data_IF_932806441977
#
_entry.id   IF_932806441977
#
_cell.length_a   1.000
_cell.length_b   1.000
_cell.length_c   1.000
_cell.angle_alpha   90.00
_cell.angle_beta   90.00
_cell.angle_gamma   90.00
#
_symmetry.space_group_name_H-M   'P 1'
#
loop_
_entity.id
_entity.type
_entity.pdbx_description
1 polymer ?
#
# COMPACT_ATOMS: atom_id res chain seq x y z
N UNK A 1 0.61 1.43 1.95
CA UNK A 1 0.32 2.18 2.45
C UNK A 1 -0.90 2.92 3.52
N UNK A 2 -1.05 3.69 3.84
CA UNK A 2 -2.24 4.16 5.36
C UNK A 2 -3.70 4.32 4.76
N UNK A 3 -3.59 4.35 3.24
CA UNK A 3 -5.03 4.52 2.39
C UNK A 3 -5.88 3.59 3.07
N UNK A 4 -7.68 4.41 2.47
CA UNK A 4 -8.85 3.18 3.30
C UNK A 4 -8.88 1.86 2.42
N UNK A 5 -8.14 2.17 1.14
CA UNK A 5 -8.73 0.72 0.62
C UNK A 5 -7.34 -0.74 1.32
N UNK A 6 -6.03 -0.16 1.14
CA UNK A 6 -5.55 -1.06 1.72
C UNK A 6 -5.73 -1.42 3.24
N UNK A 7 -6.31 -0.32 4.24
CA UNK A 7 -6.57 -0.82 5.78
C UNK A 7 -7.82 -1.79 5.47
N UNK A 8 -8.64 -1.31 4.75
CA UNK A 8 -10.19 -2.45 4.59
C UNK A 8 -9.62 -3.80 4.41
N UNK A 9 -8.72 -3.69 3.25
CA UNK A 9 -8.13 -4.85 2.70
C UNK A 9 -7.42 -5.76 3.49
N UNK A 10 -6.48 -5.00 4.21
CA UNK A 10 -5.92 -5.69 5.57
C UNK A 10 -7.08 -6.03 6.59
N UNK A 11 -7.66 -5.17 7.20
CA UNK A 11 -8.96 -5.69 8.17
C UNK A 11 -9.68 -6.75 7.72
N UNK A 12 -9.81 -6.90 6.51
CA UNK A 12 -10.50 -8.35 5.74
C UNK A 12 -9.54 -9.23 6.20
N UNK A 13 -8.75 -9.18 6.15
CA UNK A 13 -7.38 -10.31 5.68
C UNK A 13 -7.55 -11.05 7.03
N UNK A 14 -7.03 -10.02 7.75
CA UNK A 14 -6.88 -10.32 9.32
C UNK A 14 -8.25 -10.91 9.89
N UNK A 15 -9.56 -10.91 9.67
CA UNK A 15 -10.67 -11.31 10.38
C UNK A 15 -10.73 -12.72 9.28
N UNK A 16 -9.82 -13.36 8.50
CA UNK A 16 -10.12 -14.45 7.58
C UNK A 16 -8.81 -15.15 7.45
N UNK A 17 -7.62 -14.74 7.97
CA UNK A 17 -6.23 -15.55 8.03
C UNK A 17 -5.63 -15.22 9.23
N UNK A 18 -5.90 -14.18 10.30
CA UNK A 18 -5.13 -14.35 11.16
C UNK A 18 -3.17 -13.68 10.87
N UNK A 19 -2.79 -14.49 12.07
CA UNK A 19 -1.26 -14.82 11.79
C UNK A 19 -0.59 -15.08 10.52
N UNK A 20 -1.50 -15.67 9.85
CA UNK A 20 -1.15 -15.72 8.48
C UNK A 20 -1.08 -14.90 7.54
N UNK A 21 -1.59 -13.71 8.06
CA UNK A 21 -1.26 -12.26 7.08
C UNK A 21 -0.05 -11.49 7.99
N UNK A 22 1.06 -10.85 7.06
CA UNK A 22 1.80 -9.71 7.34
C UNK A 22 1.53 -8.69 6.42
N UNK A 23 2.01 -7.68 7.09
CA UNK A 23 1.22 -6.26 6.64
C UNK A 23 2.60 -5.51 6.53
N UNK A 24 3.04 -4.74 5.45
CA UNK A 24 4.43 -4.03 5.70
C UNK A 24 3.55 -3.10 5.44
N UNK A 25 3.59 -1.74 6.27
CA UNK A 25 3.68 -0.82 6.04
C UNK A 25 5.23 0.05 5.85
N UNK A 26 5.09 0.84 4.56
CA UNK A 26 5.89 1.42 4.84
C UNK A 26 5.89 3.08 4.73
N UNK A 27 6.71 3.36 5.97
CA UNK A 27 6.93 4.86 5.79
C UNK A 27 8.11 6.04 5.01
N UNK A 28 7.68 6.11 3.91
CA UNK A 28 8.63 6.95 2.89
C UNK A 28 8.81 8.28 3.56
N UNK A 29 8.30 8.92 4.35
CA UNK A 29 8.42 10.65 4.93
C UNK A 29 7.62 11.12 4.56
N UNK A 30 6.61 10.91 3.36
CA UNK A 30 5.88 12.09 2.43
C UNK A 30 4.81 11.37 2.95
N UNK A 31 4.15 10.77 4.17
CA UNK A 31 2.93 10.31 4.65
C UNK A 31 1.94 11.70 4.89
N UNK A 32 0.54 11.54 5.07
CA UNK A 32 -0.19 12.41 5.85
C UNK A 32 0.46 12.63 7.06
N UNK A 33 0.22 14.08 7.86
CA UNK A 33 0.48 14.14 9.69
C UNK A 33 -0.44 12.83 10.04
N UNK A 34 0.33 12.48 10.88
CA UNK A 34 0.13 11.30 11.87
C UNK A 34 -0.48 10.42 11.25
N UNK A 35 -0.21 9.96 9.80
CA UNK A 35 -0.49 8.54 9.55
C UNK A 35 -0.08 7.16 9.84
N UNK A 36 1.05 7.08 10.11
CA UNK A 36 2.45 5.91 10.62
C UNK A 36 1.41 6.09 11.92
N UNK A 37 1.32 6.72 12.54
CA UNK A 37 0.94 6.73 13.96
C UNK A 37 -0.29 5.90 14.07
N UNK A 38 -1.06 6.16 13.47
CA UNK A 38 -2.77 6.26 13.47
C UNK A 38 -2.84 4.64 12.70
N UNK A 39 -2.17 4.34 11.68
CA UNK A 39 -1.88 3.16 11.26
C UNK A 39 -1.33 1.94 12.12
N UNK A 40 -0.12 2.39 12.99
CA UNK A 40 0.68 1.38 13.68
C UNK A 40 -0.53 1.32 15.60
N UNK A 41 -1.22 2.56 15.73
CA UNK A 41 -1.93 1.83 16.48
C UNK A 41 -3.04 1.15 16.20
N UNK A 42 -3.83 1.02 15.08
CA UNK A 42 -4.82 -0.22 14.77
C UNK A 42 -3.98 -1.41 14.01
N UNK A 43 -3.02 -1.12 13.44
CA UNK A 43 -2.31 -2.94 12.73
C UNK A 43 -1.23 -3.45 13.49
N UNK A 44 -0.56 -2.41 14.31
CA UNK A 44 0.54 -2.75 15.01
C UNK A 44 0.66 -3.56 16.29
N UNK A 45 1.46 -3.72 17.07
CA UNK A 45 1.31 -4.41 18.32
C UNK A 45 0.59 -4.08 19.06
N UNK A 46 -0.48 -5.34 19.77
CA UNK A 46 -1.53 -4.42 20.66
C UNK A 46 -2.42 -3.91 19.72
N UNK A 47 -2.89 -3.97 18.45
CA UNK A 47 -4.14 -3.02 18.03
C UNK A 47 -4.97 -3.83 17.74
N UNK A 48 -6.08 -3.39 17.09
CA UNK A 48 -7.01 -4.57 16.97
C UNK A 48 -6.96 -5.42 16.08
N UNK A 49 -5.98 -5.84 15.47
CA UNK A 49 -6.08 -7.09 14.60
C UNK A 49 -5.16 -8.02 15.25
N UNK A 50 -5.01 -9.09 15.15
CA UNK A 50 -3.63 -10.01 15.74
C UNK A 50 -3.42 -10.86 14.32
N UNK A 51 -2.34 -9.58 13.67
CA UNK A 51 -1.46 -9.97 12.65
C UNK A 51 0.11 -10.33 12.63
N UNK A 52 1.04 -10.33 11.62
CA UNK A 52 2.17 -9.77 11.73
C UNK A 52 2.02 -8.29 10.84
N UNK A 53 3.06 -7.52 11.84
CA UNK A 53 2.83 -6.01 11.00
C UNK A 53 4.40 -5.59 11.01
N UNK A 54 4.48 -5.39 9.87
CA UNK A 54 6.09 -4.72 9.75
C UNK A 54 5.61 -3.33 9.41
N UNK A 55 6.33 -2.46 10.42
CA UNK A 55 6.66 -0.77 10.14
C UNK A 55 7.97 -0.69 10.02
N UNK A 56 8.22 -0.43 7.94
CA UNK A 56 9.71 -0.12 7.57
C UNK A 56 9.78 1.85 7.75
N UNK A 57 10.77 2.26 8.24
CA UNK A 57 11.05 3.51 8.61
C UNK A 57 12.23 3.34 7.58
N UNK A 58 11.74 4.37 5.93
CA UNK A 58 12.22 4.19 4.89
C UNK A 58 12.83 5.70 4.47
N UNK A 59 12.50 6.80 5.41
CA UNK A 59 12.40 7.92 5.17
C UNK A 59 13.65 8.83 4.15
N UNK A 60 14.81 8.43 5.26
CA UNK A 60 15.90 8.69 4.53
C UNK A 60 16.44 8.19 2.92
N UNK A 61 16.01 6.79 2.64
CA UNK A 61 16.01 6.32 1.71
C UNK A 61 15.48 6.77 0.38
N UNK A 62 14.09 7.24 0.93
CA UNK A 62 13.31 8.11 -0.20
C UNK A 62 13.84 9.42 -0.29
N UNK A 63 14.07 10.09 0.68
CA UNK A 63 14.68 11.58 0.59
C UNK A 63 15.79 11.42 -0.23
N UNK A 64 16.71 10.33 -0.12
CA UNK A 64 18.32 10.48 -0.81
C UNK A 64 17.66 10.92 -2.44
N UNK A 65 16.73 9.99 -3.00
CA UNK A 65 16.22 9.63 -4.14
C UNK A 65 15.69 10.69 -4.81
N UNK A 66 15.35 11.56 -4.27
CA UNK A 66 14.44 12.92 -4.48
C UNK A 66 14.88 13.93 -4.10
N UNK A 67 16.18 13.91 -3.55
CA UNK A 67 17.06 15.11 -3.61
C UNK A 67 17.67 16.01 -5.31
N UNK A 68 17.39 17.06 -5.33
CA UNK A 68 17.18 17.53 -6.73
C UNK A 68 16.08 17.12 -8.00
N UNK A 69 15.01 16.72 -7.28
CA UNK A 69 14.50 16.60 -7.89
C UNK A 69 13.29 17.21 -8.23
N UNK A 70 12.60 18.22 -9.39
CA UNK A 70 11.45 19.64 -9.46
C UNK A 70 10.45 18.38 -10.08
N UNK A 71 10.33 17.78 -10.94
CA UNK A 71 9.26 17.46 -12.18
C UNK A 71 8.72 16.39 -10.82
N UNK A 72 7.08 16.55 -11.10
CA UNK A 72 5.64 16.11 -10.46
C UNK A 72 5.95 14.38 -10.78
N UNK A 73 6.19 14.18 -12.18
CA UNK A 73 5.97 12.82 -12.87
C UNK A 73 7.37 12.12 -12.49
N UNK A 74 8.51 12.87 -12.23
CA UNK A 74 9.83 12.34 -11.95
C UNK A 74 9.78 11.81 -10.40
N UNK A 75 9.20 12.77 -9.95
CA UNK A 75 9.13 11.89 -8.51
C UNK A 75 8.06 11.33 -8.30
N UNK A 76 7.05 10.73 -9.07
CA UNK A 76 6.26 9.84 -8.67
C UNK A 76 6.85 8.64 -9.55
N UNK A 77 7.61 8.39 -10.34
CA UNK A 77 7.84 7.19 -10.61
C UNK A 77 9.16 7.00 -9.93
N UNK A 78 9.95 7.78 -9.15
CA UNK A 78 10.96 7.24 -8.63
C UNK A 78 10.50 7.09 -6.81
N UNK A 79 9.40 7.03 -6.47
CA UNK A 79 8.57 6.83 -5.00
C UNK A 79 7.87 5.92 -5.86
N UNK A 80 7.55 5.01 -6.59
CA UNK A 80 6.87 4.13 -7.24
C UNK A 80 8.11 3.02 -7.01
N UNK A 81 9.18 3.09 -7.83
CA UNK A 81 10.19 2.36 -7.55
C UNK A 81 10.71 2.02 -6.60
N UNK A 82 10.77 2.92 -6.08
CA UNK A 82 11.53 3.05 -4.39
C UNK A 82 10.56 1.98 -3.76
N UNK A 83 9.52 2.40 -3.59
CA UNK A 83 8.36 1.62 -2.74
C UNK A 83 8.87 -0.07 -3.21
N UNK A 84 8.59 -0.42 -4.19
CA UNK A 84 8.79 -1.54 -4.76
C UNK A 84 10.39 -2.11 -4.20
N UNK A 85 10.67 -1.92 -4.23
CA UNK A 85 12.55 -1.88 -3.77
C UNK A 85 12.52 -2.65 -2.75
N UNK A 86 11.62 -1.23 -1.50
CA UNK A 86 11.65 -1.47 0.10
C UNK A 86 11.01 -2.35 -0.03
N UNK A 87 9.75 -3.42 -0.40
CA UNK A 87 8.53 -4.10 -0.34
C UNK A 87 9.70 -5.01 -0.75
N UNK A 88 10.11 -5.33 -1.58
CA UNK A 88 11.50 -6.64 -2.13
C UNK A 88 12.28 -6.84 -0.94
N UNK A 89 12.90 -5.85 -0.25
CA UNK A 89 13.87 -6.19 0.71
C UNK A 89 13.13 -6.44 2.11
N UNK A 90 11.77 -6.05 2.23
CA UNK A 90 11.26 -6.78 3.54
C UNK A 90 10.46 -7.95 3.15
N UNK A 91 9.90 -8.90 1.68
CA UNK A 91 9.16 -9.58 1.55
C UNK A 91 10.93 -10.60 1.71
N UNK A 92 11.94 -10.28 0.88
CA UNK A 92 12.86 -11.35 1.55
C UNK A 92 13.07 -11.82 3.28
N UNK A 93 13.19 -10.62 4.01
CA UNK A 93 13.32 -11.02 5.36
C UNK A 93 11.99 -12.33 6.22
N UNK A 94 10.86 -11.67 5.47
CA UNK A 94 9.63 -13.06 5.75
C UNK A 94 9.71 -14.00 5.20
N UNK A 95 10.45 -14.32 4.12
CA UNK A 95 10.89 -15.27 3.48
C UNK A 95 9.56 -15.60 2.79
N UNK A 96 9.34 -16.78 2.39
CA UNK A 96 8.73 -17.48 1.31
C UNK A 96 7.15 -17.44 1.73
N UNK A 97 6.51 -16.75 0.44
CA UNK A 97 5.16 -16.19 0.86
C UNK A 97 4.30 -17.13 -0.24
N UNK A 98 2.85 -17.59 -0.02
CA UNK A 98 2.30 -17.65 -1.44
C UNK A 98 1.45 -16.54 -2.09
N UNK A 99 0.87 -15.85 -1.52
CA UNK A 99 -0.19 -14.71 -2.10
C UNK A 99 0.41 -13.13 -1.79
N UNK A 100 0.19 -12.78 -2.66
CA UNK A 100 0.53 -11.26 -2.57
C UNK A 100 -0.85 -10.43 -2.35
N UNK A 101 -1.67 -9.86 -1.17
CA UNK A 101 -2.61 -9.14 -1.49
C UNK A 101 -2.95 -7.30 -1.41
N UNK A 102 -3.60 -6.77 -2.83
CA UNK A 102 -3.56 -5.61 -2.89
C UNK A 102 -5.17 -5.60 -2.95
N UNK A 103 -5.08 -3.81 -2.30
CA UNK A 103 -6.74 -3.30 -2.12
C UNK A 103 -6.90 -2.44 -3.46
N UNK A 104 -6.95 -3.27 -4.63
CA UNK A 104 -7.83 -2.98 -5.92
C UNK A 104 -9.12 -2.54 -5.81
N UNK A 105 -9.94 -1.36 -5.83
CA UNK A 105 -11.58 -1.16 -6.26
C UNK A 105 -11.75 -1.33 -7.76
N UNK A 106 -12.75 -1.92 -8.16
CA UNK A 106 -13.47 -1.66 -9.02
C UNK A 106 -12.93 -0.49 -9.91
N UNK A 107 -13.20 0.75 -9.80
CA UNK A 107 -12.37 2.06 -10.34
C UNK A 107 -11.15 1.91 -10.77
N UNK A 108 -10.31 1.42 -10.30
CA UNK A 108 -8.79 1.14 -10.75
C UNK A 108 -9.08 0.00 -11.53
N UNK A 109 -9.86 -1.37 -11.57
CA UNK A 109 -9.48 -2.09 -12.47
C UNK A 109 -10.34 -1.47 -13.91
N UNK A 110 -11.32 -0.65 -14.00
CA UNK A 110 -12.05 0.10 -15.31
C UNK A 110 -10.48 0.86 -15.70
N UNK A 111 -10.20 1.55 -14.71
CA UNK A 111 -9.34 2.67 -15.60
C UNK A 111 -7.67 1.71 -16.05
N UNK A 112 -7.55 0.40 -15.24
CA UNK A 112 -6.49 0.04 -15.83
C UNK A 112 -7.04 -0.45 -17.02
N UNK A 113 -8.00 -0.88 -17.60
CA UNK A 113 -8.18 -1.42 -18.92
C UNK A 113 -8.16 -0.22 -19.76
N UNK A 114 -8.48 0.82 -19.18
CA UNK A 114 -8.06 1.56 -20.13
C UNK A 114 -6.80 2.15 -20.36
N UNK A 115 -5.90 1.76 -20.35
CA UNK A 115 -4.14 1.84 -20.32
C UNK A 115 -3.60 3.35 -18.95
N UNK A 116 -4.92 2.79 -18.24
CA UNK A 116 -3.60 3.99 -16.74
C UNK A 116 -2.81 3.09 -15.96
N UNK A 117 -2.03 3.65 -15.04
CA UNK A 117 -0.90 3.81 -14.83
C UNK A 117 -0.46 2.47 -13.43
N UNK A 118 -2.41 2.22 -12.95
CA UNK A 118 -2.53 1.13 -11.80
C UNK A 118 -2.37 -0.10 -12.87
N UNK A 119 -2.30 -0.41 -14.47
CA UNK A 119 -2.25 -1.47 -15.36
C UNK A 119 -0.63 -2.23 -14.92
N UNK A 120 0.32 -0.82 -14.37
CA UNK A 120 1.64 -1.18 -14.50
C UNK A 120 1.91 -2.15 -13.16
N UNK A 121 1.15 -2.41 -12.02
CA UNK A 121 1.46 -3.63 -10.69
C UNK A 121 1.24 -4.80 -11.21
N UNK A 122 -0.10 -4.70 -12.06
CA UNK A 122 -0.72 -5.83 -12.41
C UNK A 122 -0.05 -6.56 -14.00
N UNK A 123 0.55 -5.98 -14.23
CA UNK A 123 1.04 -6.60 -15.76
C UNK A 123 2.24 -7.45 -15.50
N UNK A 124 2.93 -6.87 -14.08
CA UNK A 124 4.36 -7.32 -13.79
C UNK A 124 4.29 -8.67 -13.71
N UNK A 125 3.36 -9.70 -13.71
CA UNK A 125 3.85 -10.88 -13.73
C UNK A 125 4.75 -11.67 -15.11
N UNK A 126 4.77 -10.34 -15.99
CA UNK A 126 5.49 -10.73 -17.32
C UNK A 126 6.26 -9.37 -17.74
N UNK A 127 6.46 -8.43 -17.27
CA UNK A 127 7.15 -6.70 -17.04
C UNK A 127 7.92 -6.40 -16.32
N UNK A 128 8.86 -7.19 -15.63
CA UNK A 128 10.13 -6.02 -14.60
C UNK A 128 10.05 -5.58 -13.89
N UNK A 129 9.14 -5.92 -12.96
CA UNK A 129 8.87 -4.96 -12.27
C UNK A 129 8.92 -5.93 -10.53
N UNK A 130 8.65 -6.36 -10.68
CA UNK A 130 8.74 -7.77 -9.21
C UNK A 130 10.10 -8.48 -9.39
N UNK A 131 11.11 -8.69 -8.81
CA UNK A 131 11.95 -9.78 -9.17
C UNK A 131 11.36 -11.09 -9.07
N UNK A 132 12.13 -11.64 -10.42
CA UNK A 132 12.39 -13.25 -10.27
C UNK A 132 12.61 -14.02 -8.60
N UNK A 133 13.00 -13.62 -7.88
CA UNK A 133 13.04 -14.40 -6.78
C UNK A 133 11.54 -14.33 -5.87
N UNK A 134 10.91 -13.86 -5.96
CA UNK A 134 9.24 -13.54 -5.09
C UNK A 134 7.92 -14.17 -6.30
N UNK A 135 8.65 -15.52 -6.03
CA UNK A 135 7.59 -16.79 -6.57
C UNK A 135 6.17 -16.80 -5.79
N UNK A 136 4.99 -15.42 -6.03
CA UNK A 136 4.04 -15.25 -5.47
C UNK A 136 3.22 -16.44 -6.49
N UNK A 137 2.20 -17.19 -5.78
CA UNK A 137 1.57 -18.19 -6.16
C UNK A 137 0.34 -17.68 -7.14
N UNK A 138 -0.30 -16.59 -6.38
CA UNK A 138 -1.46 -15.79 -7.06
C UNK A 138 -1.23 -14.40 -6.21
N UNK A 139 -2.18 -13.13 -6.88
CA UNK A 139 -2.23 -12.29 -6.34
C UNK A 139 -3.99 -12.24 -5.99
N UNK A 140 -3.92 -11.46 -4.47
CA UNK A 140 -5.53 -11.71 -3.66
C UNK A 140 -6.16 -10.32 -3.94
N UNK A 141 -6.93 -9.83 -4.82
CA UNK A 141 -7.34 -8.75 -4.29
C UNK A 141 -9.07 -8.47 -3.85
N UNK A 142 -9.50 -8.69 -2.79
CA UNK A 142 -10.83 -8.95 -2.12
C UNK A 142 -11.49 -7.78 -2.01
N UNK A 143 -11.20 -6.63 -3.02
CA UNK A 143 -12.05 -5.48 -3.03
C UNK A 143 -11.87 -5.02 -4.36
N UNK A 144 -11.60 -5.99 -5.20
CA UNK A 144 -12.23 -5.62 -6.41
C UNK A 144 -13.22 -5.37 -7.17
N UNK A 145 -14.22 -5.73 -6.50
CA UNK A 145 -15.71 -5.53 -7.28
C UNK A 145 -16.38 -4.83 -6.59
N UNK A 146 -15.56 -4.28 -5.43
CA UNK A 146 -16.28 -2.85 -4.43
C UNK A 146 -16.17 -1.51 -5.33
N UNK A 147 -16.99 -0.28 -4.73
CA UNK A 147 -17.28 0.51 -5.23
C UNK A 147 -16.31 1.57 -3.88
N UNK A 148 -15.62 2.55 -3.86
CA UNK A 148 -15.12 3.50 -3.22
C UNK A 148 -16.61 3.22 -1.66
N UNK A 149 -17.33 3.64 -1.59
CA UNK A 149 -18.77 4.03 -0.60
C UNK A 149 -18.47 2.35 -0.04
N UNK A 150 -19.12 1.47 -0.59
CA UNK A 150 -19.18 -0.14 -0.26
C UNK A 150 -17.95 -0.39 0.47
N UNK A 151 -16.65 0.00 0.25
CA UNK A 151 -15.20 -0.28 0.62
C UNK A 151 -15.60 0.42 2.18
N UNK A 152 -15.29 1.87 2.59
CA UNK A 152 -16.24 2.44 3.80
C UNK A 152 -16.80 1.64 4.40
N UNK A 153 -18.13 1.57 3.61
CA UNK A 153 -18.84 0.59 4.71
C UNK A 153 -18.07 -0.49 5.23
N UNK A 154 -17.72 -1.38 4.69
CA UNK A 154 -16.95 -3.08 4.70
C UNK A 154 -16.05 -2.51 5.99
N UNK A 155 -15.62 -1.29 5.71
CA UNK A 155 -14.25 -0.92 6.82
C UNK A 155 -15.14 -0.38 8.34
N UNK A 156 -15.73 0.41 8.26
CA UNK A 156 -17.05 0.44 9.16
C UNK A 156 -17.94 -0.99 9.97
N UNK A 157 -17.97 -2.03 9.26
CA UNK A 157 -18.51 -3.18 9.67
C UNK A 157 -17.19 -4.07 10.02
N UNK A 158 -16.15 -3.63 9.94
CA UNK A 158 -14.49 -4.36 10.56
C UNK A 158 -14.05 -3.73 11.78
N UNK A 159 -14.76 -2.93 11.63
CA UNK A 159 -14.72 -1.66 13.23
C UNK A 159 -13.29 -0.91 13.05
N UNK A 160 -13.00 -0.86 11.60
CA UNK A 160 -11.99 0.55 11.33
C UNK A 160 -12.16 1.82 11.87
N UNK A 161 -11.55 2.43 12.93
CA UNK A 161 -11.62 3.42 13.32
C UNK A 161 -12.01 5.04 12.12
N UNK A 162 -13.25 5.51 12.03
CA UNK A 162 -13.91 6.74 11.27
C UNK A 162 -12.41 7.25 10.67
N UNK A 163 -11.55 7.55 11.23
CA UNK A 163 -10.52 8.70 10.38
C UNK A 163 -9.47 7.98 9.78
N UNK A 164 -9.58 6.59 9.55
CA UNK A 164 -8.94 5.37 8.68
C UNK A 164 -10.11 5.37 7.66
N UNK A 165 -11.72 5.10 7.81
CA UNK A 165 -12.46 5.15 6.83
C UNK A 165 -12.77 6.37 6.36
N UNK A 166 -13.17 7.61 6.48
CA UNK A 166 -13.78 8.68 5.86
C UNK A 166 -12.25 9.70 5.81
N UNK A 167 -11.37 8.77 5.54
CA UNK A 167 -9.93 10.13 4.90
C UNK A 167 -10.32 10.16 4.10
N UNK A 168 -9.87 11.28 3.37
CA UNK A 168 -9.92 12.01 2.07
C UNK A 168 -9.07 11.21 1.28
N UNK A 169 -9.40 11.37 -0.30
CA UNK A 169 -8.57 10.76 -1.15
C UNK A 169 -6.64 11.72 -1.02
N UNK A 170 -5.69 10.94 -1.02
CA UNK A 170 -4.47 11.51 -0.75
C UNK A 170 -3.54 11.00 -2.11
N UNK A 171 -2.88 11.19 -2.61
CA UNK A 171 -1.96 10.50 -3.66
C UNK A 171 -0.83 9.28 -2.78
N UNK A 172 -0.69 8.31 -3.78
CA UNK A 172 0.41 7.27 -3.08
C UNK A 172 1.79 7.76 -3.32
N UNK A 173 2.44 8.99 -3.91
CA UNK A 173 3.41 9.53 -3.70
C UNK A 173 3.61 10.35 -2.45
N UNK A 174 1.92 10.54 -1.94
CA UNK A 174 2.41 11.50 -0.72
C UNK A 174 2.63 13.02 -1.07
N UNK A 175 3.44 13.47 -0.47
CA UNK A 175 3.04 15.26 -0.35
C UNK A 175 4.59 16.14 -1.37
N UNK A 176 5.00 15.07 -1.93
CA UNK A 176 6.43 14.93 -2.89
C UNK A 176 5.49 15.07 -4.26
N UNK A 177 4.50 15.33 -4.57
CA UNK A 177 3.98 16.20 -5.88
C UNK A 177 3.13 17.08 -5.56
N UNK A 178 3.21 17.06 -4.12
CA UNK A 178 2.32 18.43 -4.25
C UNK A 178 3.07 20.37 -3.68
N UNK A 179 4.54 19.26 -3.67
CA UNK A 179 5.69 20.58 -3.91
C UNK A 179 6.04 20.60 -5.07
N UNK A 180 6.23 22.13 -5.14
CA UNK A 180 6.91 22.39 -6.70
C UNK A 180 8.34 22.71 -6.54
N UNK A 181 9.39 22.16 -6.59
CA UNK A 181 10.82 22.07 -6.45
C UNK A 181 11.32 21.23 -5.86
N UNK A 182 12.55 21.17 -5.07
CA UNK A 182 13.27 20.34 -4.40
C UNK A 182 13.24 20.45 -2.86
#
# INVERSE_FOLDING_TARGET
SGGVDSSVCAAMLAKAIGKQLTCVFVDHGLLRKNEREQVCEVFGEGGQFDINFVCVDARDRFYKKLAGQDAPERKRKIIGEEFIRVFEDEAKKIGAVDFLAQGTIYPDVVESGLGGESATIKSHHNVGGLPDYVDFKEIVEPLRDLFKDEVRQAGRELGLPEYLVARQPFPGPGLAIRIIGD
#
